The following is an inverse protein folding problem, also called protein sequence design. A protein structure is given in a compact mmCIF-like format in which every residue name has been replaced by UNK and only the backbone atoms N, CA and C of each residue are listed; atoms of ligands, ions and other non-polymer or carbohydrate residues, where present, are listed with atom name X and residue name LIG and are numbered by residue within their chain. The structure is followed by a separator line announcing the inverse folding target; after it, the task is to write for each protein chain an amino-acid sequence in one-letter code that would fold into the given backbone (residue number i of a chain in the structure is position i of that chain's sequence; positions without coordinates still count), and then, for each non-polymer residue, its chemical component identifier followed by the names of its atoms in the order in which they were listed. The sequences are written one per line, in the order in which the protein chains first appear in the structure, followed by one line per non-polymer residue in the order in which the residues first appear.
data_IF_734237760109
#
_entry.id   IF_734237760109
#
_cell.length_a   1.000
_cell.length_b   1.000
_cell.length_c   1.000
_cell.angle_alpha   90.00
_cell.angle_beta   90.00
_cell.angle_gamma   90.00
#
_symmetry.space_group_name_H-M   'P 1'
#
loop_
_entity.id
_entity.type
_entity.pdbx_description
1 polymer ?
#
# COMPACT_ATOMS: atom_id res chain seq x y z
N UNK A 1 -7.90 13.55 -27.42
CA UNK A 1 -9.44 12.98 -27.40
C UNK A 1 -9.95 13.59 -26.22
N UNK A 2 -11.10 13.95 -26.06
CA UNK A 2 -12.00 14.26 -25.18
C UNK A 2 -12.50 12.90 -24.17
N UNK A 3 -11.97 12.83 -22.96
CA UNK A 3 -12.27 11.84 -21.88
C UNK A 3 -13.88 12.08 -21.92
N UNK A 4 -14.64 10.75 -22.10
CA UNK A 4 -16.30 11.70 -21.31
C UNK A 4 -15.91 11.74 -19.63
N UNK A 5 -16.26 12.67 -18.97
CA UNK A 5 -16.46 12.33 -17.19
C UNK A 5 -17.07 11.42 -16.95
N UNK A 6 -15.62 10.10 -16.39
CA UNK A 6 -16.36 8.89 -15.54
C UNK A 6 -17.59 9.58 -14.34
N UNK A 7 -18.52 8.08 -14.24
CA UNK A 7 -19.26 8.38 -12.56
C UNK A 7 -18.42 9.40 -11.64
N UNK A 8 -19.14 10.75 -11.27
CA UNK A 8 -18.44 11.25 -9.98
C UNK A 8 -18.80 9.99 -8.68
N UNK A 9 -17.14 9.65 -8.30
CA UNK A 9 -17.64 8.89 -6.71
C UNK A 9 -17.88 9.21 -6.08
N UNK A 10 -19.07 8.40 -5.57
CA UNK A 10 -20.26 8.70 -4.02
C UNK A 10 -19.34 8.70 -2.97
N UNK A 11 -19.90 8.78 -1.77
CA UNK A 11 -18.79 9.36 -0.25
C UNK A 11 -18.87 7.53 0.11
N UNK A 12 -19.57 6.78 -0.46
CA UNK A 12 -19.21 5.02 0.23
C UNK A 12 -17.80 5.00 -0.91
N UNK A 13 -18.05 5.03 -2.17
CA UNK A 13 -16.88 4.47 -2.82
C UNK A 13 -15.58 5.42 -2.62
N UNK A 14 -15.59 6.46 -2.07
CA UNK A 14 -14.45 7.56 -1.61
C UNK A 14 -13.78 6.77 -0.38
N UNK A 15 -14.66 6.42 0.28
CA UNK A 15 -14.32 6.33 2.02
C UNK A 15 -13.93 4.24 1.57
N UNK A 16 -14.30 3.50 0.41
CA UNK A 16 -13.59 1.89 0.58
C UNK A 16 -12.14 1.79 -0.50
N UNK A 17 -12.44 3.37 -1.89
CA UNK A 17 -11.01 3.48 -1.93
C UNK A 17 -10.10 4.17 -0.95
N UNK A 18 -9.92 5.06 0.09
CA UNK A 18 -9.13 4.82 0.91
C UNK A 18 -8.93 3.78 2.10
N UNK A 19 -9.79 3.20 2.28
CA UNK A 19 -9.96 2.18 3.03
C UNK A 19 -8.95 0.82 2.75
N UNK A 20 -8.94 0.68 0.92
CA UNK A 20 -8.02 0.14 0.37
C UNK A 20 -6.51 0.47 0.93
N UNK A 21 -6.39 1.49 0.61
CA UNK A 21 -4.90 2.14 0.77
C UNK A 21 -4.77 1.84 2.49
N UNK A 22 -5.61 2.13 3.29
CA UNK A 22 -5.20 2.25 4.62
C UNK A 22 -5.19 0.55 4.96
N UNK A 23 -6.08 0.03 4.36
CA UNK A 23 -5.97 -1.93 4.36
C UNK A 23 -5.19 -2.63 4.47
N UNK A 24 -4.49 -2.25 3.31
CA UNK A 24 -3.16 -2.49 2.71
C UNK A 24 -1.65 -2.10 3.66
N UNK A 25 -1.78 -1.58 4.39
CA UNK A 25 -0.69 -1.34 4.83
C UNK A 25 -0.64 -1.44 6.23
N UNK A 26 -2.06 -1.37 6.58
CA UNK A 26 -2.24 -2.22 8.22
C UNK A 26 -1.83 -3.99 7.86
N UNK A 27 -2.16 -4.40 6.53
CA UNK A 27 -1.96 -5.66 6.36
C UNK A 27 -0.98 -5.82 6.43
N UNK A 28 0.11 -4.99 5.34
CA UNK A 28 1.63 -4.86 5.33
C UNK A 28 2.48 -5.19 7.00
N UNK A 29 1.72 -3.74 7.56
CA UNK A 29 2.50 -4.03 9.28
C UNK A 29 2.49 -4.79 10.15
N UNK A 30 1.05 -5.66 9.90
CA UNK A 30 0.68 -6.92 10.60
C UNK A 30 1.20 -7.87 10.44
N UNK A 31 1.93 -7.97 8.84
CA UNK A 31 2.22 -9.36 8.28
C UNK A 31 3.92 -9.53 8.70
N UNK A 32 4.63 -8.14 8.66
CA UNK A 32 6.09 -8.10 8.61
C UNK A 32 6.38 -8.77 9.64
N UNK A 33 6.07 -9.05 10.88
CA UNK A 33 6.99 -10.06 11.73
C UNK A 33 6.62 -11.08 11.81
N UNK A 34 6.16 -11.92 10.91
CA UNK A 34 5.84 -13.06 10.41
C UNK A 34 6.21 -13.93 8.82
N UNK A 35 6.85 -12.84 8.22
CA UNK A 35 7.18 -13.39 7.25
C UNK A 35 8.22 -14.71 7.29
N UNK A 36 8.21 -15.11 6.62
CA UNK A 36 8.88 -16.84 6.33
C UNK A 36 9.15 -17.23 7.62
N UNK A 37 8.04 -16.79 8.41
CA UNK A 37 7.92 -17.96 9.84
C UNK A 37 6.77 -19.08 9.94
N UNK A 38 6.65 -19.92 10.77
CA UNK A 38 5.53 -20.68 11.14
C UNK A 38 4.44 -19.90 11.06
N UNK A 39 3.46 -20.51 10.65
CA UNK A 39 2.01 -20.15 11.25
C UNK A 39 1.63 -20.22 12.59
N UNK A 40 0.95 -19.32 12.82
CA UNK A 40 0.45 -19.05 14.50
C UNK A 40 -0.43 -20.05 14.50
N UNK A 41 -0.42 -20.53 16.37
CA UNK A 41 -1.15 -21.55 16.78
C UNK A 41 -2.51 -20.70 17.12
N UNK A 42 -3.41 -21.20 17.03
CA UNK A 42 -5.11 -21.20 17.92
C UNK A 42 -4.84 -20.05 18.98
N UNK A 43 -4.14 -20.34 20.07
CA UNK A 43 -3.98 -19.45 21.01
C UNK A 43 -3.14 -18.15 20.84
N UNK A 44 -2.28 -17.88 20.02
CA UNK A 44 -1.84 -16.97 19.55
C UNK A 44 -2.67 -15.67 18.65
N UNK A 45 -2.23 -14.44 18.76
CA UNK A 45 -3.11 -13.57 18.22
C UNK A 45 -1.75 -12.27 17.51
N UNK A 46 -2.20 -12.57 16.12
CA UNK A 46 -1.60 -11.55 15.75
C UNK A 46 -1.00 -10.17 16.29
N UNK A 47 -0.13 -9.26 15.99
CA UNK A 47 -0.14 -7.98 16.38
C UNK A 47 1.17 -7.05 15.66
N UNK A 48 0.90 -6.04 15.41
CA UNK A 48 2.28 -5.24 14.67
C UNK A 48 3.07 -4.96 15.85
N UNK A 49 4.14 -5.90 15.92
CA UNK A 49 5.33 -6.13 16.38
C UNK A 49 6.56 -5.37 16.41
N UNK A 50 6.66 -4.94 14.97
CA UNK A 50 7.77 -5.41 14.18
C UNK A 50 8.80 -6.14 13.94
N UNK A 51 10.10 -5.77 13.76
CA UNK A 51 10.95 -7.32 13.11
C UNK A 51 10.66 -8.00 11.88
N UNK A 52 10.95 -8.44 11.89
CA UNK A 52 11.17 -9.33 10.12
C UNK A 52 12.29 -9.54 9.56
N UNK A 53 12.09 -9.40 8.55
CA UNK A 53 13.62 -9.35 7.73
C UNK A 53 14.51 -8.29 7.84
N UNK A 54 13.82 -7.10 8.49
CA UNK A 54 13.84 -5.64 8.82
C UNK A 54 13.87 -4.87 9.97
N UNK A 55 15.04 -4.31 10.72
CA UNK A 55 15.02 -3.63 11.80
C UNK A 55 13.66 -2.29 12.16
N UNK A 56 12.40 -3.16 11.45
CA UNK A 56 11.13 -2.34 11.74
C UNK A 56 10.53 -2.54 13.09
N UNK A 57 10.12 -1.07 13.43
CA UNK A 57 9.46 -0.74 14.75
C UNK A 57 8.10 -1.28 15.00
N UNK A 58 7.55 -1.27 15.50
CA UNK A 58 6.23 -1.77 15.83
C UNK A 58 4.74 -0.95 15.38
N UNK A 59 4.33 -1.94 14.25
CA UNK A 59 3.63 -0.50 13.23
C UNK A 59 4.03 -0.16 12.09
N UNK A 60 5.09 -0.21 11.84
CA UNK A 60 6.08 0.17 11.01
C UNK A 60 5.99 -0.70 9.78
N UNK A 61 5.51 -0.33 8.45
CA UNK A 61 5.63 -0.89 7.16
C UNK A 61 6.74 -1.31 6.22
N UNK A 62 6.52 -2.46 5.70
CA UNK A 62 7.29 -2.83 4.47
C UNK A 62 7.45 -2.38 3.39
N UNK A 63 8.22 -2.82 2.31
CA UNK A 63 8.63 -1.89 0.88
C UNK A 63 7.21 -2.34 0.03
N UNK A 64 6.30 -3.36 0.21
CA UNK A 64 4.74 -3.23 0.15
C UNK A 64 3.86 -1.87 -0.15
N UNK A 65 3.62 -1.11 1.22
CA UNK A 65 3.28 -0.27 1.56
C UNK A 65 4.25 0.79 0.66
N UNK A 66 5.72 1.22 0.83
CA UNK A 66 6.02 2.03 0.56
C UNK A 66 6.07 2.33 -0.87
N UNK A 67 6.26 0.96 -2.01
CA UNK A 67 6.08 0.93 -3.58
C UNK A 67 4.69 0.93 -3.84
N UNK A 68 3.37 0.99 -2.58
CA UNK A 68 2.27 1.52 -2.91
C UNK A 68 2.17 2.44 -2.80
N UNK A 69 2.48 3.72 -2.24
CA UNK A 69 2.66 4.98 -1.77
C UNK A 69 2.98 5.64 -3.28
N UNK A 70 4.08 5.45 -3.67
CA UNK A 70 4.60 5.63 -4.86
C UNK A 70 3.74 5.65 -6.06
N UNK A 71 3.06 4.64 -6.40
CA UNK A 71 1.99 4.20 -7.13
C UNK A 71 0.66 5.12 -7.05
N UNK A 72 0.58 5.63 -5.79
CA UNK A 72 -0.69 6.46 -5.39
C UNK A 72 -0.95 7.36 -5.82
N UNK A 73 0.48 7.77 -5.23
CA UNK A 73 0.97 9.63 -5.68
C UNK A 73 1.29 10.01 -7.09
N UNK A 74 1.25 9.32 -7.80
CA UNK A 74 1.85 9.11 -9.37
C UNK A 74 0.23 9.18 -10.15
N UNK A 75 -0.53 8.12 -9.33
CA UNK A 75 -1.74 8.33 -9.98
C UNK A 75 -2.96 9.15 -9.96
N UNK A 76 -2.19 9.89 -8.62
CA UNK A 76 -2.99 11.10 -8.27
C UNK A 76 -2.88 12.39 -9.21
N UNK A 77 -1.75 12.60 -9.98
CA UNK A 77 -1.16 13.12 -10.70
C UNK A 77 -2.06 13.67 -12.03
N UNK A 78 -3.15 12.07 -12.20
CA UNK A 78 -3.32 11.88 -13.35
C UNK A 78 -2.74 10.89 -14.60
N UNK A 79 -1.59 10.62 -14.26
CA UNK A 79 -0.68 10.18 -15.15
C UNK A 79 -1.29 8.93 -15.88
N UNK A 80 -0.96 8.24 -17.05
CA UNK A 80 -1.47 7.21 -17.18
C UNK A 80 0.17 6.26 -16.76
N UNK A 81 -0.36 5.54 -16.17
CA UNK A 81 0.44 4.52 -15.29
C UNK A 81 1.36 3.49 -16.04
N UNK A 82 0.76 3.74 -17.15
CA UNK A 82 1.55 2.74 -18.61
C UNK A 82 2.61 3.73 -19.03
N UNK A 83 2.69 4.89 -19.32
CA UNK A 83 3.53 5.46 -19.88
C UNK A 83 4.82 5.11 -19.09
N UNK A 84 6.19 5.30 -20.03
CA UNK A 84 7.35 5.30 -19.42
C UNK A 84 7.90 6.54 -18.13
N UNK A 85 7.59 8.20 -18.90
CA UNK A 85 7.81 8.74 -17.73
C UNK A 85 6.59 8.85 -16.23
N UNK A 86 5.25 8.23 -16.55
CA UNK A 86 5.16 7.74 -14.94
C UNK A 86 5.81 6.44 -14.00
N UNK A 87 6.34 5.27 -14.95
CA UNK A 87 7.21 4.32 -14.37
C UNK A 87 8.32 5.19 -13.65
N UNK A 88 8.61 5.71 -14.33
CA UNK A 88 10.33 6.20 -14.05
C UNK A 88 10.00 7.40 -12.79
N UNK A 89 8.67 7.86 -12.34
CA UNK A 89 8.82 8.89 -11.21
C UNK A 89 8.34 7.88 -10.46
N UNK A 90 7.41 6.49 -10.00
CA UNK A 90 7.50 5.70 -9.73
C UNK A 90 8.70 4.98 -8.94
N UNK A 91 8.97 4.47 -9.97
CA UNK A 91 10.54 3.81 -9.32
C UNK A 91 11.48 5.36 -8.90
N UNK A 92 11.71 6.22 -9.35
CA UNK A 92 12.59 7.40 -8.41
C UNK A 92 11.96 7.65 -7.16
N UNK A 93 10.65 7.50 -6.65
CA UNK A 93 10.03 7.73 -5.69
C UNK A 93 10.23 6.84 -4.56
N UNK A 94 10.68 5.66 -4.91
CA UNK A 94 11.11 4.26 -4.32
C UNK A 94 12.24 4.53 -3.03
N UNK A 95 12.40 4.29 -1.90
CA UNK A 95 13.85 5.39 -1.43
C UNK A 95 13.38 3.98 -0.20
#
# INVERSE_FOLDING_TARGET
MNRTPGPRLDAQTIDRAAGVLLGAAVGDALGVPYEFKATLREDQRPGMIGGGLGPYEPGEYSDDTQMQVCVAQVAATGADLRGPEALDAIAAGFQ
#
